data_IF_364225162676
#
_entry.id   IF_364225162676
#
_cell.length_a   1.000
_cell.length_b   1.000
_cell.length_c   1.000
_cell.angle_alpha   90.00
_cell.angle_beta   90.00
_cell.angle_gamma   90.00
#
_symmetry.space_group_name_H-M   'P 1'
#
loop_
_entity.id
_entity.type
_entity.pdbx_description
1 polymer ?
#
# COMPACT_ATOMS: atom_id res chain seq x y z
N UNK A 1 36.34 5.07 -11.18
CA UNK A 1 36.86 3.69 -10.61
C UNK A 1 37.61 3.63 -9.65
N UNK A 2 37.83 2.28 -8.78
CA UNK A 2 38.67 2.73 -7.75
C UNK A 2 39.80 1.73 -7.77
N UNK A 3 40.97 2.41 -7.46
CA UNK A 3 42.03 1.22 -7.57
C UNK A 3 42.19 0.34 -6.21
N UNK A 4 41.87 -0.93 -6.42
CA UNK A 4 42.00 -2.25 -5.82
C UNK A 4 43.74 -2.39 -5.55
N UNK A 5 44.08 -2.65 -4.35
CA UNK A 5 45.74 -3.33 -4.45
C UNK A 5 45.60 -4.47 -4.54
N UNK A 6 44.91 -5.30 -5.06
CA UNK A 6 45.29 -6.48 -5.81
C UNK A 6 43.78 -7.33 -6.42
N UNK A 7 43.59 -7.80 -7.59
CA UNK A 7 42.66 -8.60 -8.36
C UNK A 7 42.09 -9.99 -7.90
N UNK A 8 42.94 -10.20 -6.51
CA UNK A 8 42.08 -11.96 -6.25
C UNK A 8 40.72 -11.95 -6.42
N UNK A 9 40.10 -13.03 -6.44
CA UNK A 9 38.62 -13.41 -6.29
C UNK A 9 38.36 -12.41 -4.81
N UNK A 10 38.98 -12.81 -4.08
CA UNK A 10 39.04 -12.57 -2.23
C UNK A 10 38.72 -11.25 -2.07
N UNK A 11 39.48 -10.61 -2.85
CA UNK A 11 39.31 -9.08 -2.75
C UNK A 11 38.43 -8.44 -3.16
N UNK A 12 37.64 -9.04 -4.80
CA UNK A 12 36.65 -8.43 -5.32
C UNK A 12 35.57 -8.98 -4.50
N UNK A 13 35.49 -9.94 -4.01
CA UNK A 13 34.01 -10.36 -3.00
C UNK A 13 34.03 -9.91 -2.13
N UNK A 14 35.19 -9.31 -1.17
CA UNK A 14 34.98 -8.42 0.08
C UNK A 14 34.83 -6.72 -0.38
N UNK A 15 35.53 -6.06 -1.28
CA UNK A 15 35.14 -5.06 -1.99
C UNK A 15 33.41 -5.22 -2.11
N UNK A 16 32.66 -5.98 -3.21
CA UNK A 16 32.06 -6.04 -3.71
C UNK A 16 30.79 -6.01 -1.88
N UNK A 17 31.21 -6.95 -0.82
CA UNK A 17 30.51 -7.23 0.10
C UNK A 17 30.73 -6.02 1.11
N UNK A 18 31.64 -5.29 1.63
CA UNK A 18 32.11 -4.17 2.14
C UNK A 18 31.14 -2.88 1.60
N UNK A 19 30.67 -3.14 0.27
CA UNK A 19 29.81 -2.03 -0.64
C UNK A 19 31.55 -0.45 -0.96
N UNK A 20 32.44 -0.88 -1.42
CA UNK A 20 33.39 -0.48 -1.72
C UNK A 20 33.62 -0.09 -3.46
N UNK A 21 32.70 -1.57 -4.39
CA UNK A 21 32.29 -1.56 -5.23
C UNK A 21 31.01 -1.86 -5.52
N UNK A 22 30.28 -1.39 -6.25
CA UNK A 22 28.90 -2.07 -6.76
C UNK A 22 28.94 -2.94 -8.06
N UNK A 23 30.08 -2.86 -8.86
CA UNK A 23 29.83 -3.49 -10.16
C UNK A 23 31.24 -4.08 -10.27
N UNK A 24 30.90 -4.98 -10.82
CA UNK A 24 32.60 -5.97 -11.27
C UNK A 24 32.17 -6.05 -12.95
N UNK A 25 32.68 -5.62 -14.17
CA UNK A 25 32.88 -5.98 -15.15
C UNK A 25 34.49 -6.64 -15.83
N UNK A 26 34.02 -8.08 -15.97
CA UNK A 26 35.20 -9.00 -16.86
C UNK A 26 34.96 -8.79 -18.09
N UNK A 27 35.71 -7.94 -18.76
CA UNK A 27 36.10 -8.68 -20.74
C UNK A 27 37.09 -9.83 -20.86
N UNK A 28 36.05 -10.74 -21.44
CA UNK A 28 36.57 -11.61 -22.00
C UNK A 28 38.14 -11.17 -22.82
N UNK A 29 39.26 -12.44 -23.23
CA UNK A 29 40.76 -11.84 -23.94
C UNK A 29 39.75 -11.99 -25.75
N UNK A 30 38.62 -12.67 -25.42
CA UNK A 30 37.45 -13.29 -26.80
C UNK A 30 36.88 -12.52 -26.89
N UNK A 31 36.59 -11.13 -26.45
CA UNK A 31 35.41 -10.32 -26.30
C UNK A 31 35.79 -9.86 -27.94
N UNK A 32 37.04 -8.92 -28.37
CA UNK A 32 37.17 -8.46 -29.70
C UNK A 32 36.74 -9.45 -30.96
N UNK A 33 37.49 -10.86 -30.85
CA UNK A 33 36.91 -11.83 -31.78
C UNK A 33 35.71 -11.85 -32.07
N UNK A 34 34.67 -12.04 -30.85
CA UNK A 34 33.57 -12.97 -31.09
C UNK A 34 33.04 -11.66 -31.49
N UNK A 35 33.40 -10.13 -31.03
CA UNK A 35 32.59 -8.80 -31.79
C UNK A 35 32.98 -9.09 -33.77
N UNK A 36 34.10 -9.31 -33.87
CA UNK A 36 34.47 -9.35 -35.24
C UNK A 36 33.69 -10.40 -36.00
N UNK A 37 33.52 -11.20 -35.35
CA UNK A 37 32.32 -12.87 -35.58
C UNK A 37 31.00 -12.50 -36.25
N UNK A 38 30.48 -10.97 -35.93
CA UNK A 38 28.99 -10.56 -35.42
C UNK A 38 28.25 -11.18 -34.26
N UNK A 39 29.16 -11.89 -33.51
CA UNK A 39 28.66 -12.65 -32.07
C UNK A 39 28.31 -11.62 -30.84
N UNK A 40 27.43 -11.45 -30.14
CA UNK A 40 27.57 -10.62 -28.84
C UNK A 40 28.34 -11.36 -27.94
N UNK A 41 29.56 -10.91 -27.21
CA UNK A 41 30.41 -11.15 -26.74
C UNK A 41 29.30 -11.66 -24.96
N UNK A 42 30.09 -12.69 -24.48
CA UNK A 42 29.19 -13.08 -23.14
C UNK A 42 30.23 -12.13 -22.21
N UNK A 43 30.29 -11.42 -21.45
CA UNK A 43 30.82 -10.37 -20.50
C UNK A 43 30.15 -11.44 -19.13
N UNK A 44 31.32 -11.68 -17.73
CA UNK A 44 30.81 -11.90 -16.67
C UNK A 44 30.96 -10.64 -16.09
N UNK A 45 29.85 -10.80 -15.04
CA UNK A 45 29.04 -9.80 -14.38
C UNK A 45 28.91 -9.79 -12.73
N UNK A 46 29.85 -9.46 -11.72
CA UNK A 46 29.44 -9.92 -10.18
C UNK A 46 28.96 -8.68 -9.81
N UNK A 47 28.01 -8.87 -9.32
CA UNK A 47 27.24 -7.46 -8.42
C UNK A 47 26.46 -7.98 -6.87
N UNK A 48 26.59 -7.54 -6.00
CA UNK A 48 25.64 -7.74 -4.99
C UNK A 48 23.85 -8.06 -4.95
N UNK A 49 23.32 -9.15 -4.98
CA UNK A 49 22.00 -9.42 -5.29
C UNK A 49 20.99 -8.45 -4.79
N UNK A 50 20.00 -7.87 -5.72
CA UNK A 50 19.21 -6.53 -5.46
C UNK A 50 19.46 -5.28 -5.90
N UNK A 51 20.77 -5.03 -6.00
CA UNK A 51 21.32 -3.65 -6.66
C UNK A 51 20.53 -2.81 -8.22
N UNK A 52 20.36 -1.57 -8.14
CA UNK A 52 19.92 -1.17 -9.21
C UNK A 52 20.80 -1.04 -10.48
N UNK A 53 22.08 -0.85 -9.58
CA UNK A 53 23.41 -0.73 -10.55
C UNK A 53 23.68 -1.47 -11.86
N UNK A 54 22.58 -2.98 -11.27
CA UNK A 54 23.31 -3.78 -12.53
C UNK A 54 22.47 -3.34 -13.68
N UNK A 55 21.09 -3.05 -13.50
CA UNK A 55 20.21 -3.16 -14.47
C UNK A 55 20.84 -2.12 -15.20
N UNK A 56 21.31 -0.61 -14.57
CA UNK A 56 21.59 0.48 -15.20
C UNK A 56 22.79 0.19 -16.27
N UNK A 57 23.77 -0.56 -15.70
CA UNK A 57 24.81 -0.16 -16.71
C UNK A 57 24.93 -1.93 -17.19
N UNK A 58 24.10 -2.80 -16.98
CA UNK A 58 23.59 -3.88 -18.27
C UNK A 58 23.11 -3.20 -19.30
N UNK A 59 22.38 -2.34 -19.39
CA UNK A 59 21.25 -1.20 -20.01
C UNK A 59 21.93 -1.09 -21.18
N UNK A 60 23.51 -0.08 -20.45
CA UNK A 60 24.31 0.59 -21.21
C UNK A 60 25.14 0.05 -22.10
N UNK A 61 25.55 -1.01 -21.48
CA UNK A 61 26.61 -2.50 -22.12
C UNK A 61 25.98 -2.94 -23.43
N UNK A 62 24.61 -2.95 -22.94
CA UNK A 62 23.81 -4.44 -24.07
C UNK A 62 23.74 -2.94 -25.39
N UNK A 63 22.86 -1.54 -25.31
CA UNK A 63 22.73 -1.04 -25.63
C UNK A 63 23.97 -0.80 -26.51
N UNK A 64 25.32 -0.15 -26.64
CA UNK A 64 26.91 -0.35 -26.98
C UNK A 64 26.42 -1.42 -28.05
N UNK A 65 26.44 -2.79 -27.68
CA UNK A 65 26.84 -4.15 -28.13
C UNK A 65 25.94 -4.32 -29.28
N UNK A 66 24.56 -3.39 -28.95
CA UNK A 66 23.42 -4.26 -29.71
C UNK A 66 23.82 -3.17 -31.03
N UNK A 67 23.81 -1.67 -30.39
CA UNK A 67 23.91 -0.86 -32.13
C UNK A 67 25.26 -0.90 -32.80
N UNK A 68 26.08 -1.54 -31.76
CA UNK A 68 27.54 -1.65 -32.75
C UNK A 68 27.44 -2.82 -33.96
N UNK A 69 26.21 -4.03 -33.18
CA UNK A 69 26.40 -5.18 -34.11
C UNK A 69 25.43 -4.90 -34.82
N UNK A 70 24.08 -3.96 -35.13
CA UNK A 70 23.65 -3.84 -35.88
C UNK A 70 24.41 -2.80 -37.01
N UNK A 71 24.78 -1.58 -37.03
CA UNK A 71 26.15 -1.56 -37.65
C UNK A 71 26.58 -1.81 -38.51
N UNK A 72 27.52 -3.13 -37.79
CA UNK A 72 27.86 -4.13 -38.57
C UNK A 72 27.28 -4.88 -39.57
N UNK A 73 26.07 -5.20 -39.22
CA UNK A 73 25.48 -5.95 -39.88
C UNK A 73 24.77 -5.30 -40.91
N UNK A 74 24.44 -4.04 -40.69
CA UNK A 74 23.60 -3.15 -42.05
C UNK A 74 24.63 -2.66 -42.85
N UNK A 75 25.78 -2.16 -42.45
CA UNK A 75 27.12 -1.46 -43.30
C UNK A 75 28.55 -3.15 -43.52
N UNK A 76 28.39 -4.31 -44.02
CA UNK A 76 29.24 -4.39 -43.88
C UNK A 76 30.63 -4.07 -44.85
N UNK A 77 30.62 -2.88 -45.52
CA UNK A 77 31.83 -2.49 -46.14
C UNK A 77 32.19 -0.97 -45.22
N UNK A 78 32.02 -1.21 -44.11
CA UNK A 78 33.04 -0.37 -43.49
C UNK A 78 33.92 -1.38 -42.71
N UNK A 79 34.87 -0.10 -42.23
CA UNK A 79 36.02 -0.63 -41.17
C UNK A 79 35.37 -1.18 -39.85
N UNK A 80 36.08 -1.76 -38.93
CA UNK A 80 35.67 -1.50 -37.63
C UNK A 80 35.52 -0.41 -36.88
N UNK A 81 36.42 0.72 -37.31
CA UNK A 81 36.58 2.28 -36.75
C UNK A 81 35.73 2.89 -37.04
N UNK A 82 35.14 2.78 -38.62
CA UNK A 82 33.82 3.66 -38.96
C UNK A 82 32.79 3.31 -38.21
N UNK A 83 32.28 2.26 -37.68
CA UNK A 83 31.30 1.24 -37.36
C UNK A 83 31.47 1.48 -35.55
N UNK A 84 32.40 1.52 -35.02
CA UNK A 84 32.42 2.19 -33.84
C UNK A 84 32.29 4.09 -33.32
N UNK A 85 32.97 4.60 -34.48
CA UNK A 85 32.40 5.95 -34.46
C UNK A 85 31.59 6.21 -34.27
N UNK A 86 30.67 5.93 -35.93
CA UNK A 86 29.53 5.96 -35.60
C UNK A 86 28.43 5.26 -34.65
N UNK A 87 28.71 4.11 -34.07
CA UNK A 87 28.23 3.69 -32.64
C UNK A 87 28.33 4.87 -31.54
N UNK A 88 29.72 5.27 -31.26
CA UNK A 88 29.78 6.57 -30.15
C UNK A 88 29.07 7.91 -30.46
N UNK A 89 28.92 7.83 -31.62
CA UNK A 89 28.24 9.36 -32.58
C UNK A 89 26.61 9.07 -31.51
N UNK A 90 26.22 8.13 -32.17
CA UNK A 90 24.61 8.01 -32.01
C UNK A 90 24.12 7.50 -30.81
N UNK A 91 25.28 7.06 -30.00
CA UNK A 91 24.98 6.93 -28.51
C UNK A 91 25.09 8.23 -27.41
N UNK A 92 26.27 9.37 -28.20
CA UNK A 92 26.34 10.19 -27.30
C UNK A 92 25.25 11.93 -27.78
N UNK A 93 23.81 11.67 -28.47
CA UNK A 93 23.25 11.97 -29.19
C UNK A 93 22.08 11.73 -27.69
N UNK A 94 21.88 12.61 -26.62
CA UNK A 94 20.89 12.98 -26.02
C UNK A 94 19.52 13.54 -26.33
N UNK A 95 18.69 12.97 -26.25
CA UNK A 95 17.07 13.88 -26.64
C UNK A 95 16.91 13.87 -25.21
N UNK A 96 16.36 15.45 -25.28
CA UNK A 96 15.63 15.86 -24.23
C UNK A 96 14.32 15.39 -24.27
N UNK A 97 14.11 14.50 -23.98
CA UNK A 97 11.80 13.87 -23.59
C UNK A 97 11.91 14.66 -22.11
N UNK A 98 10.76 15.44 -23.02
CA UNK A 98 9.97 16.17 -22.09
C UNK A 98 8.61 14.98 -22.03
N UNK A 99 8.63 14.59 -20.90
CA UNK A 99 7.57 13.65 -20.74
C UNK A 99 6.11 14.67 -20.79
N UNK A 100 4.95 14.04 -20.97
CA UNK A 100 3.80 15.29 -20.72
C UNK A 100 3.41 15.20 -19.35
N UNK A 101 2.83 16.49 -18.63
CA UNK A 101 2.69 16.46 -17.38
C UNK A 101 1.68 16.14 -17.15
N UNK A 102 0.50 15.61 -17.87
CA UNK A 102 -0.56 14.71 -17.70
C UNK A 102 -0.23 13.35 -17.19
N UNK A 103 0.63 12.55 -17.81
CA UNK A 103 1.50 11.74 -17.87
C UNK A 103 2.15 11.42 -16.30
N UNK A 104 3.02 12.70 -16.18
CA UNK A 104 3.81 12.68 -14.84
C UNK A 104 2.37 12.78 -13.75
N UNK A 105 1.69 13.45 -14.05
CA UNK A 105 0.19 13.41 -12.87
C UNK A 105 -0.39 12.29 -12.45
N UNK A 106 -0.39 11.71 -13.79
CA UNK A 106 -1.19 10.29 -13.43
C UNK A 106 -0.77 9.18 -13.05
N UNK A 107 0.99 9.15 -13.11
CA UNK A 107 1.51 8.17 -12.53
C UNK A 107 1.64 8.62 -10.88
N UNK A 108 1.92 10.02 -10.40
CA UNK A 108 2.12 10.12 -9.12
C UNK A 108 0.93 10.13 -8.20
N UNK A 109 -0.11 10.34 -9.07
CA UNK A 109 -1.75 9.81 -8.41
C UNK A 109 -2.44 8.42 -8.26
N UNK A 110 -1.72 7.80 -9.98
CA UNK A 110 -1.66 6.82 -8.96
C UNK A 110 -1.04 5.52 -7.70
N UNK A 111 0.29 6.13 -7.99
CA UNK A 111 1.52 6.34 -6.36
C UNK A 111 1.16 5.86 -5.32
N UNK A 112 0.43 7.79 -5.78
CA UNK A 112 -0.94 8.19 -4.16
C UNK A 112 -1.74 6.97 -3.86
N UNK A 113 -2.48 7.18 -4.86
CA UNK A 113 -3.57 6.17 -4.67
C UNK A 113 -3.07 4.62 -3.29
N UNK A 114 -2.30 3.95 -4.00
CA UNK A 114 -1.39 2.80 -3.46
C UNK A 114 -1.10 3.06 -2.37
N UNK A 115 -0.35 4.12 -1.80
CA UNK A 115 0.03 4.38 -0.41
C UNK A 115 -1.27 4.65 0.67
N UNK A 116 -2.21 5.04 0.09
CA UNK A 116 -3.47 5.72 0.53
C UNK A 116 -4.06 4.40 0.91
N UNK A 117 -3.72 3.04 0.17
CA UNK A 117 -4.61 1.52 0.40
C UNK A 117 -3.53 1.52 1.90
N UNK A 118 -2.78 1.72 2.07
CA UNK A 118 -1.89 1.52 3.10
C UNK A 118 -2.58 1.41 4.63
N UNK A 119 -3.21 2.51 4.45
CA UNK A 119 -4.37 2.73 5.25
C UNK A 119 -5.22 1.36 5.79
N UNK A 120 -5.52 0.99 5.02
CA UNK A 120 -6.19 0.02 5.00
C UNK A 120 -6.00 -0.95 6.81
N UNK A 121 -4.81 -1.65 6.53
CA UNK A 121 -4.18 -2.12 7.42
C UNK A 121 -4.20 -1.28 9.19
N UNK A 122 -2.80 -0.25 8.04
CA UNK A 122 -2.43 0.43 9.91
C UNK A 122 -3.64 0.55 10.31
N UNK A 123 -4.26 1.60 9.70
CA UNK A 123 -4.96 2.45 10.52
C UNK A 123 -6.58 1.22 10.86
N UNK A 124 -7.00 0.36 10.30
CA UNK A 124 -8.13 -0.61 10.74
C UNK A 124 -7.11 -1.63 11.56
N UNK A 125 -6.00 -1.97 11.96
CA UNK A 125 -5.59 -2.69 12.97
C UNK A 125 -5.32 -1.57 13.91
N UNK A 126 -5.09 -0.76 14.02
CA UNK A 126 -4.69 0.47 15.51
C UNK A 126 -6.03 0.69 16.08
N UNK A 127 -7.40 1.10 15.53
CA UNK A 127 -8.22 1.44 15.52
C UNK A 127 -9.07 -0.12 16.19
N UNK A 128 -9.49 -1.11 15.98
CA UNK A 128 -9.62 -2.22 16.34
C UNK A 128 -8.88 -2.95 17.69
N UNK A 129 -7.80 -2.83 17.29
CA UNK A 129 -6.71 -3.40 18.79
C UNK A 129 -6.85 -2.71 20.03
N UNK A 130 -7.11 -0.93 19.62
CA UNK A 130 -7.55 0.15 20.71
C UNK A 130 -8.78 -0.07 21.11
N UNK A 131 -10.07 -0.22 20.40
CA UNK A 131 -11.34 -0.92 21.16
C UNK A 131 -11.20 -1.87 21.30
N UNK A 132 -10.66 -2.87 21.37
CA UNK A 132 -10.25 -4.36 21.88
C UNK A 132 -9.76 -4.43 23.08
N UNK A 133 -8.85 -3.45 23.64
CA UNK A 133 -7.61 -2.97 24.45
C UNK A 133 -8.66 -2.46 25.68
N UNK A 134 -9.60 -1.79 25.24
CA UNK A 134 -10.01 -0.96 26.11
C UNK A 134 -11.53 -1.51 26.45
N UNK A 135 -12.31 -1.87 25.61
CA UNK A 135 -13.33 -3.07 26.00
C UNK A 135 -13.00 -4.30 26.74
N UNK A 136 -11.61 -4.99 26.75
CA UNK A 136 -11.06 -5.63 27.54
C UNK A 136 -11.43 -5.51 28.99
N UNK A 137 -10.90 -4.08 28.65
CA UNK A 137 -10.27 -3.51 30.31
C UNK A 137 -10.87 -3.28 31.29
N UNK A 138 -12.09 -2.49 30.76
CA UNK A 138 -13.76 -1.88 31.23
C UNK A 138 -14.22 -3.33 31.50
N UNK A 139 -14.24 -4.40 30.95
CA UNK A 139 -14.81 -5.39 31.19
C UNK A 139 -14.71 -6.59 32.02
N UNK A 140 -13.52 -6.22 32.56
CA UNK A 140 -13.13 -7.56 33.67
C UNK A 140 -13.21 -7.39 35.01
N UNK A 141 -14.13 -8.43 35.46
CA UNK A 141 -15.09 -8.64 36.68
C UNK A 141 -14.99 -7.19 37.49
N UNK A 142 -13.78 -7.52 38.43
CA UNK A 142 -13.06 -6.59 39.18
C UNK A 142 -13.62 -4.87 39.14
N UNK A 143 -13.18 -4.34 38.00
CA UNK A 143 -13.59 -3.22 37.24
C UNK A 143 -14.74 -2.83 37.15
N UNK A 144 -15.14 -3.86 36.31
CA UNK A 144 -16.76 -3.33 36.16
C UNK A 144 -17.69 -3.24 37.76
N UNK A 145 -17.34 -4.26 38.37
CA UNK A 145 -18.09 -4.36 39.30
C UNK A 145 -18.23 -3.34 40.66
N UNK A 146 -16.42 -2.94 40.59
CA UNK A 146 -16.12 -1.86 41.33
C UNK A 146 -16.90 0.15 40.50
N UNK A 147 -17.10 -0.33 39.42
CA UNK A 147 -17.21 0.79 38.31
C UNK A 147 -19.73 0.56 38.31
N UNK A 148 -19.47 -0.50 38.83
CA UNK A 148 -21.29 -0.35 39.67
C UNK A 148 -21.19 0.15 40.50
N UNK A 149 -20.74 0.07 40.96
CA UNK A 149 -21.31 0.82 42.62
C UNK A 149 -21.13 2.16 42.78
N UNK A 150 -20.50 2.93 41.18
CA UNK A 150 -20.26 4.31 41.53
C UNK A 150 -22.16 4.99 41.55
N UNK A 151 -21.69 6.19 41.64
CA UNK A 151 -23.41 6.73 41.45
C UNK A 151 -23.66 7.54 39.67
N UNK A 152 -23.05 6.56 38.69
CA UNK A 152 -22.97 7.04 37.67
C UNK A 152 -23.69 5.77 36.69
N UNK A 153 -24.33 6.03 36.23
CA UNK A 153 -24.96 5.68 35.54
C UNK A 153 -24.45 4.85 33.93
N UNK A 154 -24.68 3.28 33.80
CA UNK A 154 -24.12 2.60 32.46
C UNK A 154 -24.22 3.15 31.04
N UNK A 155 -25.44 3.75 31.17
CA UNK A 155 -25.32 4.73 29.59
C UNK A 155 -24.52 5.80 29.70
N UNK A 156 -24.33 6.64 30.77
CA UNK A 156 -23.60 7.73 30.60
C UNK A 156 -21.86 7.03 31.29
N UNK A 157 -21.62 6.64 31.63
CA UNK A 157 -20.24 5.91 31.67
C UNK A 157 -19.93 5.33 30.45
N UNK A 158 -20.83 4.39 29.57
CA UNK A 158 -20.90 3.64 28.34
C UNK A 158 -20.16 4.76 27.03
N UNK A 159 -20.79 5.82 26.87
CA UNK A 159 -21.04 6.92 26.36
C UNK A 159 -19.41 7.56 26.39
N UNK A 160 -19.47 7.73 27.83
CA UNK A 160 -17.60 8.22 27.79
C UNK A 160 -16.39 7.39 27.27
N UNK A 161 -16.83 6.50 27.48
CA UNK A 161 -15.87 5.55 27.37
C UNK A 161 -15.76 5.66 25.20
N UNK A 162 -17.33 5.60 24.75
CA UNK A 162 -17.13 5.41 23.32
C UNK A 162 -16.75 6.96 22.80
N UNK A 163 -17.14 7.75 23.32
CA UNK A 163 -16.19 9.40 23.04
C UNK A 163 -14.72 9.14 22.81
N UNK A 164 -13.98 8.99 24.08
CA UNK A 164 -13.05 8.47 24.21
C UNK A 164 -12.05 7.69 23.24
N UNK A 165 -13.37 6.48 22.82
CA UNK A 165 -12.23 5.63 21.99
C UNK A 165 -12.30 6.03 20.40
N UNK A 166 -13.77 7.08 20.22
CA UNK A 166 -13.94 7.80 18.75
C UNK A 166 -12.82 8.67 18.61
N UNK A 167 -12.71 9.49 19.72
CA UNK A 167 -11.74 10.56 20.02
C UNK A 167 -10.11 10.34 19.54
N UNK A 168 -9.55 8.68 20.12
CA UNK A 168 -8.50 8.30 19.67
C UNK A 168 -8.54 7.81 18.52
N UNK A 169 -9.50 7.46 17.64
CA UNK A 169 -9.65 6.40 16.21
C UNK A 169 -9.43 8.06 15.88
N UNK A 170 -10.27 9.33 15.64
CA UNK A 170 -10.52 10.53 14.70
C UNK A 170 -8.76 10.71 14.82
N UNK A 171 -7.89 10.97 15.77
CA UNK A 171 -6.89 11.30 16.02
C UNK A 171 -5.53 10.12 15.54
N UNK A 172 -5.52 8.78 15.42
CA UNK A 172 -4.72 7.78 14.39
C UNK A 172 -5.35 8.17 13.22
N UNK A 173 -6.55 8.43 12.89
CA UNK A 173 -7.04 8.66 11.22
C UNK A 173 -6.42 9.73 10.69
N UNK A 174 -6.38 10.88 11.22
CA UNK A 174 -5.63 11.82 11.24
C UNK A 174 -4.19 12.13 10.77
N UNK A 175 -2.99 11.55 11.94
CA UNK A 175 -1.82 11.36 12.14
C UNK A 175 -1.75 10.44 10.92
N UNK A 176 -2.20 9.41 10.68
CA UNK A 176 -1.81 8.47 10.17
C UNK A 176 -2.75 8.70 7.97
N UNK A 177 -3.37 9.32 7.82
CA UNK A 177 -3.50 9.62 6.61
C UNK A 177 -2.87 11.05 6.28
N UNK A 178 -2.64 12.18 7.63
CA UNK A 178 -1.18 13.12 7.36
C UNK A 178 -0.28 12.98 6.83
N UNK A 179 0.04 11.48 7.62
CA UNK A 179 1.50 11.10 7.93
C UNK A 179 1.49 10.44 5.97
N UNK A 180 0.88 10.11 5.49
CA UNK A 180 0.41 9.31 4.06
C UNK A 180 0.54 9.98 2.72
N UNK A 181 -0.33 11.07 3.09
CA UNK A 181 -0.50 12.52 2.44
C UNK A 181 0.96 13.50 2.19
N UNK A 182 1.57 13.47 3.29
CA UNK A 182 2.66 13.85 3.24
C UNK A 182 3.99 13.49 2.57
N UNK A 183 3.90 11.57 2.59
CA UNK A 183 4.97 10.71 1.94
C UNK A 183 4.39 10.97 0.75
N UNK A 184 3.24 10.69 0.18
CA UNK A 184 2.69 10.32 -1.28
C UNK A 184 2.97 11.53 -2.08
N UNK A 185 3.26 13.17 -1.45
CA UNK A 185 3.42 14.12 -2.15
C UNK A 185 2.30 14.64 -2.90
N UNK A 186 1.32 14.43 -2.59
CA UNK A 186 -0.04 14.64 -3.32
C UNK A 186 -0.15 16.14 -2.87
N UNK A 187 -0.64 17.28 -4.40
CA UNK A 187 -0.36 18.79 -3.91
C UNK A 187 -2.10 18.78 -4.28
N UNK A 188 -2.47 18.02 -4.76
CA UNK A 188 -3.68 18.57 -5.84
C UNK A 188 -4.96 18.46 -4.57
N UNK A 189 -5.69 19.97 -4.12
CA UNK A 189 -6.58 19.98 -3.28
C UNK A 189 -7.81 19.22 -3.62
N UNK A 190 -8.46 18.88 -4.59
CA UNK A 190 -9.39 18.33 -5.47
C UNK A 190 -9.17 16.69 -4.95
N UNK A 191 -8.02 16.44 -5.42
CA UNK A 191 -7.63 14.64 -5.68
C UNK A 191 -7.38 14.41 -3.89
N UNK A 192 -6.70 15.52 -3.31
CA UNK A 192 -6.92 15.36 -1.73
C UNK A 192 -8.27 15.56 -0.89
N UNK A 193 -8.84 16.06 -1.15
CA UNK A 193 -10.41 15.94 -1.19
C UNK A 193 -11.56 14.43 -1.26
N UNK A 194 -11.39 13.89 -2.55
CA UNK A 194 -11.67 12.72 -3.07
C UNK A 194 -11.13 11.83 -2.15
N UNK A 195 -9.51 11.30 -1.76
CA UNK A 195 -9.59 10.40 -1.01
C UNK A 195 -9.90 10.79 0.62
N UNK A 196 -10.06 11.86 0.78
CA UNK A 196 -10.09 12.07 2.38
C UNK A 196 -11.85 11.59 2.48
N UNK A 197 -12.47 11.47 1.68
CA UNK A 197 -14.45 10.87 1.52
C UNK A 197 -13.90 9.82 1.19
N UNK A 198 -13.24 8.79 0.74
CA UNK A 198 -12.87 7.91 0.90
C UNK A 198 -12.41 7.12 2.42
N UNK A 199 -11.30 7.50 2.40
CA UNK A 199 -10.86 7.79 4.40
C UNK A 199 -12.13 7.60 5.12
N UNK A 200 -12.78 8.58 5.01
CA UNK A 200 -13.78 8.90 6.18
C UNK A 200 -15.07 7.66 5.60
N UNK A 201 -15.55 7.65 4.78
CA UNK A 201 -16.60 6.46 4.81
C UNK A 201 -16.23 4.99 5.20
N UNK A 202 -14.94 4.76 5.07
CA UNK A 202 -14.13 3.49 5.41
C UNK A 202 -13.67 3.74 7.01
N UNK A 203 -13.16 4.73 7.38
CA UNK A 203 -13.00 5.24 8.94
C UNK A 203 -14.41 4.82 9.91
N UNK A 204 -15.29 5.31 9.17
CA UNK A 204 -17.23 4.69 9.81
C UNK A 204 -17.09 3.41 9.27
N UNK A 205 -16.67 2.65 8.57
CA UNK A 205 -16.79 1.41 8.36
C UNK A 205 -15.84 0.71 9.97
N UNK A 206 -14.94 1.31 9.74
CA UNK A 206 -13.55 0.81 10.81
C UNK A 206 -14.36 0.46 12.64
N UNK A 207 -15.18 1.91 12.70
CA UNK A 207 -15.52 2.26 13.89
C UNK A 207 -17.23 1.54 14.14
N UNK A 208 -17.37 1.49 13.51
CA UNK A 208 -18.81 0.43 13.81
C UNK A 208 -18.43 -0.92 13.73
N UNK A 209 -17.56 -1.82 12.76
CA UNK A 209 -16.97 -3.20 12.51
C UNK A 209 -16.34 -3.08 14.27
N UNK A 210 -15.44 -2.50 14.64
CA UNK A 210 -14.68 -2.23 16.08
C UNK A 210 -15.44 -2.53 16.87
N UNK A 211 -16.48 -1.67 16.89
CA UNK A 211 -17.62 -1.52 18.32
C UNK A 211 -18.46 -2.66 18.19
N UNK A 212 -18.89 -3.32 16.94
CA UNK A 212 -19.44 -4.68 17.17
C UNK A 212 -18.66 -5.92 17.53
N UNK A 213 -17.34 -6.22 16.67
CA UNK A 213 -17.05 -7.54 17.09
C UNK A 213 -16.22 -6.98 18.47
N UNK A 214 -15.67 -6.03 18.84
CA UNK A 214 -15.50 -6.03 20.42
C UNK A 214 -16.44 -6.12 21.45
N UNK A 215 -17.47 -5.69 20.97
CA UNK A 215 -18.47 -5.98 22.19
C UNK A 215 -19.06 -7.94 21.86
N UNK A 216 -18.54 -8.87 21.34
CA UNK A 216 -18.64 -9.94 21.18
C UNK A 216 -17.37 -11.01 22.14
N UNK A 217 -16.49 -10.33 21.65
CA UNK A 217 -14.66 -11.03 22.23
C UNK A 217 -14.77 -10.65 23.61
N UNK A 218 -13.97 -11.67 23.86
CA UNK A 218 -13.93 -12.06 25.37
C UNK A 218 -12.57 -12.36 26.28
N UNK A 219 -11.57 -12.26 24.89
CA UNK A 219 -10.07 -12.68 25.31
C UNK A 219 -9.64 -11.87 24.39
N UNK A 220 -7.64 -11.24 24.48
CA UNK A 220 -6.89 -10.81 23.68
C UNK A 220 -6.90 -11.74 22.82
N UNK A 221 -6.66 -12.86 22.71
CA UNK A 221 -6.31 -13.98 21.22
C UNK A 221 -6.79 -13.78 20.57
N UNK A 222 -8.46 -13.69 20.69
CA UNK A 222 -9.83 -13.63 19.60
C UNK A 222 -9.71 -12.16 19.06
N UNK A 223 -8.78 -10.83 19.90
CA UNK A 223 -8.67 -9.78 19.71
C UNK A 223 -7.20 -9.98 18.29
N UNK A 224 -6.25 -10.60 18.67
CA UNK A 224 -5.21 -10.60 18.07
C UNK A 224 -5.65 -11.83 16.30
N UNK A 225 -6.56 -12.76 16.87
CA UNK A 225 -7.29 -13.44 15.41
C UNK A 225 -7.88 -12.75 14.84
N UNK A 226 -8.69 -11.72 15.20
CA UNK A 226 -9.64 -11.08 14.00
C UNK A 226 -8.59 -9.97 13.76
N UNK A 227 -7.55 -9.37 14.23
CA UNK A 227 -6.78 -8.32 13.44
C UNK A 227 -5.69 -9.45 12.28
N UNK A 228 -5.59 -10.77 12.82
CA UNK A 228 -4.47 -11.89 11.75
C UNK A 228 -5.51 -11.87 10.44
N UNK A 229 -6.70 -12.52 10.91
CA UNK A 229 -7.34 -13.41 10.27
C UNK A 229 -7.91 -12.54 9.59
N UNK A 230 -8.73 -11.44 9.89
CA UNK A 230 -10.00 -10.56 8.74
C UNK A 230 -9.28 -9.49 8.62
N UNK A 231 -8.73 -8.49 9.89
CA UNK A 231 -8.13 -7.73 9.22
C UNK A 231 -6.63 -7.62 7.78
N UNK A 232 -6.29 -8.53 8.33
CA UNK A 232 -4.73 -9.00 7.72
C UNK A 232 -4.78 -9.62 6.36
N UNK A 233 -5.88 -10.69 7.27
CA UNK A 233 -6.44 -11.02 5.76
C UNK A 233 -6.99 -10.41 4.17
N UNK A 234 -8.15 -10.01 5.18
CA UNK A 234 -8.96 -8.98 3.68
C UNK A 234 -7.91 -8.20 3.01
N UNK A 235 -7.06 -7.38 3.38
CA UNK A 235 -5.45 -6.59 2.49
C UNK A 235 -5.13 -7.45 1.64
N UNK A 236 -4.53 -8.83 1.92
CA UNK A 236 -4.25 -9.44 1.17
C UNK A 236 -4.92 -10.07 -0.01
N UNK A 237 -6.53 -10.38 0.15
CA UNK A 237 -7.19 -10.61 -1.21
C UNK A 237 -7.95 -9.63 -1.85
N UNK A 238 -7.93 -7.98 -1.41
CA UNK A 238 -8.64 -6.61 -1.54
C UNK A 238 -7.89 -5.74 -2.52
N UNK A 239 -6.48 -6.42 -2.67
CA UNK A 239 -5.96 -5.32 -3.51
C UNK A 239 -4.96 -4.40 -2.90
N UNK A 240 -4.44 -4.48 -1.20
CA UNK A 240 -3.76 -3.41 -0.53
C UNK A 240 -2.40 -3.88 -0.82
N UNK A 241 -2.05 -4.94 -0.75
CA UNK A 241 -0.57 -5.97 -0.82
C UNK A 241 -0.02 -6.04 -2.00
N UNK A 242 -1.34 -6.90 -2.62
CA UNK A 242 -1.03 -7.45 -3.99
C UNK A 242 -2.25 -6.62 -5.07
N UNK A 243 -1.62 -5.93 -5.99
CA UNK A 243 -2.97 -5.44 -6.68
C UNK A 243 -3.83 -6.49 -7.55
N UNK A 244 -5.39 -5.92 -7.35
CA UNK A 244 -6.43 -7.02 -7.63
C UNK A 244 -5.72 -7.28 -8.93
N UNK A 245 -5.25 -7.20 -9.94
CA UNK A 245 -5.09 -7.60 -11.12
C UNK A 245 -4.24 -8.52 -11.47
N UNK A 246 -3.79 -9.24 -10.41
CA UNK A 246 -2.62 -10.22 -10.05
C UNK A 246 -3.69 -11.60 -9.36
N UNK A 247 -4.62 -11.18 -8.75
CA UNK A 247 -5.30 -12.09 -7.95
C UNK A 247 -6.00 -12.67 -8.97
N UNK A 248 -6.54 -13.82 -8.57
CA UNK A 248 -7.68 -14.61 -9.53
C UNK A 248 -8.95 -14.18 -9.47
N UNK A 249 -9.65 -14.24 -10.40
CA UNK A 249 -11.05 -13.32 -10.63
C UNK A 249 -11.69 -14.00 -9.33
N UNK A 250 -11.93 -15.57 -8.81
CA UNK A 250 -12.38 -16.25 -7.40
C UNK A 250 -11.93 -15.22 -6.68
N UNK A 251 -11.07 -14.73 -6.11
CA UNK A 251 -10.23 -14.07 -5.09
C UNK A 251 -10.74 -12.78 -4.87
N UNK A 252 -10.85 -12.01 -6.27
CA UNK A 252 -11.26 -10.39 -6.46
C UNK A 252 -13.22 -10.59 -6.01
N UNK A 253 -13.91 -11.33 -6.33
CA UNK A 253 -15.14 -11.90 -5.97
C UNK A 253 -15.34 -11.93 -4.44
N UNK A 254 -14.76 -13.06 -3.68
CA UNK A 254 -14.65 -13.18 -2.54
C UNK A 254 -14.52 -11.76 -1.65
N UNK A 255 -13.17 -10.99 -2.18
CA UNK A 255 -12.68 -9.87 -1.68
C UNK A 255 -13.81 -8.56 -1.58
N UNK A 256 -14.71 -8.51 -2.95
CA UNK A 256 -16.01 -7.96 -2.58
C UNK A 256 -16.98 -7.96 -1.40
N UNK A 257 -16.80 -8.79 -0.74
CA UNK A 257 -17.94 -9.11 0.77
C UNK A 257 -16.66 -8.45 1.95
N UNK A 258 -16.39 -7.82 1.53
CA UNK A 258 -15.51 -6.94 2.70
C UNK A 258 -14.72 -5.48 2.40
N UNK A 259 -15.19 -4.70 3.29
CA UNK A 259 -14.90 -3.04 3.03
C UNK A 259 -13.96 -2.91 2.61
N UNK A 260 -12.98 -3.57 3.10
CA UNK A 260 -11.46 -3.34 2.46
C UNK A 260 -11.17 -3.12 1.18
N UNK A 261 -11.78 -4.64 0.17
CA UNK A 261 -11.83 -3.73 -1.32
C UNK A 261 -13.09 -2.85 -1.77
N UNK A 262 -14.05 -2.36 -1.57
CA UNK A 262 -14.61 -1.08 -1.63
C UNK A 262 -13.16 0.12 -1.77
N UNK A 263 -12.93 0.18 0.06
CA UNK A 263 -11.80 1.20 0.06
C UNK A 263 -10.59 1.24 -1.07
N UNK A 264 -9.94 -0.07 -0.98
CA UNK A 264 -8.82 -0.28 -2.04
C UNK A 264 -9.55 0.43 -3.95
N UNK A 265 -10.70 0.07 -4.01
CA UNK A 265 -11.26 0.22 -5.15
C UNK A 265 -11.46 1.44 -5.42
N UNK A 266 -11.93 2.30 -4.63
CA UNK A 266 -11.97 3.61 -4.30
C UNK A 266 -11.34 4.52 -4.59
N UNK A 267 -9.73 3.97 -4.31
CA UNK A 267 -8.82 4.86 -4.21
C UNK A 267 -7.81 4.64 -5.25
N UNK A 268 -8.08 3.30 -6.00
CA UNK A 268 -7.76 2.94 -7.59
C UNK A 268 -7.84 4.13 -8.67
N UNK A 269 -9.56 3.62 -8.65
CA UNK A 269 -10.29 4.98 -8.94
C UNK A 269 -10.01 6.41 -9.28
N UNK A 270 -9.89 6.69 -7.97
CA UNK A 270 -9.04 7.95 -7.70
C UNK A 270 -7.60 7.85 -8.26
N UNK A 271 -7.25 6.57 -7.93
CA UNK A 271 -5.29 7.24 -8.69
C UNK A 271 -5.34 7.40 -9.70
N UNK A 272 -6.16 6.04 -10.93
CA UNK A 272 -6.14 5.90 -12.27
C UNK A 272 -6.69 7.33 -12.86
N UNK A 273 -7.66 8.10 -12.53
CA UNK A 273 -8.44 8.88 -13.16
C UNK A 273 -7.75 10.34 -13.08
N UNK A 274 -7.82 10.77 -14.08
CA UNK A 274 -7.22 12.31 -14.57
C UNK A 274 -8.72 12.97 -15.12
N UNK A 275 -9.56 12.57 -15.54
CA UNK A 275 -10.72 13.31 -16.49
C UNK A 275 -12.19 13.06 -15.04
N UNK A 276 -12.67 13.69 -14.36
CA UNK A 276 -13.44 13.47 -13.56
C UNK A 276 -14.82 13.63 -14.36
N UNK A 277 -15.25 12.92 -15.12
CA UNK A 277 -17.21 13.09 -15.30
C UNK A 277 -18.03 12.15 -14.66
N UNK A 278 -19.29 12.22 -15.24
CA UNK A 278 -20.16 11.78 -14.58
C UNK A 278 -20.05 10.01 -13.98
N UNK A 279 -19.59 9.40 -14.84
CA UNK A 279 -18.92 8.15 -14.79
C UNK A 279 -18.32 7.45 -13.61
N UNK A 280 -17.13 8.93 -13.22
CA UNK A 280 -16.22 8.49 -12.54
C UNK A 280 -16.86 8.72 -10.86
N UNK A 281 -17.79 9.53 -10.84
CA UNK A 281 -18.76 10.08 -9.99
C UNK A 281 -20.01 9.16 -9.39
N UNK A 282 -20.40 8.45 -10.32
CA UNK A 282 -21.42 7.24 -10.71
C UNK A 282 -21.05 6.40 -9.77
N UNK A 283 -19.52 5.51 -10.22
CA UNK A 283 -18.70 4.29 -10.11
C UNK A 283 -17.53 4.71 -8.44
N UNK A 284 -17.51 5.79 -7.98
CA UNK A 284 -17.00 6.45 -6.99
C UNK A 284 -18.43 6.58 -5.81
N UNK A 285 -19.77 6.75 -6.26
CA UNK A 285 -20.66 7.00 -5.61
C UNK A 285 -20.90 5.84 -4.65
N UNK A 286 -21.16 4.57 -5.66
CA UNK A 286 -21.30 2.88 -5.53
C UNK A 286 -20.56 2.51 -4.65
N UNK A 287 -19.30 2.78 -4.40
CA UNK A 287 -18.26 2.43 -3.85
C UNK A 287 -18.49 2.87 -2.47
N UNK A 288 -18.04 4.14 -1.85
CA UNK A 288 -18.87 4.83 -0.88
C UNK A 288 -19.75 4.28 -0.23
N UNK A 289 -21.37 4.58 -1.30
CA UNK A 289 -22.43 3.60 -0.49
C UNK A 289 -22.15 2.39 -0.12
N UNK A 290 -21.69 1.45 -0.68
CA UNK A 290 -21.15 0.16 -0.14
C UNK A 290 -20.44 0.52 1.17
N UNK A 291 -19.30 1.11 1.38
CA UNK A 291 -18.80 1.08 2.67
C UNK A 291 -19.87 1.67 3.67
N UNK A 292 -20.56 2.69 3.55
CA UNK A 292 -21.88 3.24 4.07
C UNK A 292 -22.19 2.48 4.74
N UNK A 293 -23.27 1.14 3.96
CA UNK A 293 -23.70 0.07 3.93
C UNK A 293 -23.24 -0.93 4.72
N UNK A 294 -21.72 -1.20 4.58
CA UNK A 294 -21.49 -2.04 5.91
C UNK A 294 -21.47 -1.43 7.41
N UNK A 295 -21.11 -0.22 7.29
CA UNK A 295 -21.28 0.69 8.57
C UNK A 295 -22.83 0.58 9.30
N UNK A 296 -23.24 0.77 8.09
CA UNK A 296 -24.98 0.75 8.58
C UNK A 296 -25.25 -0.77 9.13
N UNK A 297 -24.79 -1.85 8.65
CA UNK A 297 -24.86 -3.10 8.82
C UNK A 297 -24.50 -3.74 10.08
N UNK A 298 -23.24 -3.08 10.53
CA UNK A 298 -22.66 -3.09 11.96
C UNK A 298 -22.92 -2.43 13.15
N UNK A 299 -23.40 -1.47 12.49
CA UNK A 299 -24.13 -0.69 13.44
C UNK A 299 -25.51 -1.56 14.25
N UNK A 300 -26.19 -1.62 13.00
CA UNK A 300 -27.54 -2.12 13.28
C UNK A 300 -27.20 -3.47 14.22
N UNK A 301 -26.44 -4.23 13.58
CA UNK A 301 -25.92 -5.54 14.35
C UNK A 301 -25.29 -5.24 15.90
N UNK A 302 -25.00 -4.38 16.00
CA UNK A 302 -24.38 -3.76 17.13
C UNK A 302 -25.82 -3.56 18.32
N UNK A 303 -26.13 -3.09 17.74
CA UNK A 303 -27.59 -2.60 18.56
C UNK A 303 -28.26 -3.59 19.06
N UNK A 304 -28.55 -4.99 17.77
CA UNK A 304 -29.05 -5.82 18.50
C UNK A 304 -28.68 -6.64 19.36
N UNK A 305 -27.45 -6.86 19.43
CA UNK A 305 -26.50 -7.71 20.31
C UNK A 305 -26.72 -6.30 21.83
N UNK A 306 -26.94 -5.38 22.10
CA UNK A 306 -26.81 -4.78 23.20
C UNK A 306 -28.44 -4.66 23.50
N UNK A 307 -29.38 -5.00 22.96
CA UNK A 307 -31.03 -5.21 23.26
C UNK A 307 -31.44 -6.59 23.94
N UNK A 308 -30.74 -7.88 23.29
CA UNK A 308 -30.34 -8.59 23.74
C UNK A 308 -29.67 -8.56 25.06
N UNK A 309 -28.91 -8.13 25.43
CA UNK A 309 -27.83 -8.26 26.65
C UNK A 309 -29.14 -7.14 27.44
N UNK A 310 -30.27 -7.01 27.24
CA UNK A 310 -31.12 -5.75 28.48
C UNK A 310 -30.12 -4.29 28.86
N UNK A 311 -29.51 -3.87 27.53
CA UNK A 311 -28.59 -2.55 28.51
C UNK A 311 -29.61 -1.10 27.49
N UNK A 312 -30.20 -1.79 26.57
CA UNK A 312 -31.00 -0.68 25.77
C UNK A 312 -32.61 -0.98 25.99
N UNK A 313 -33.41 -0.34 26.86
CA UNK A 313 -34.53 -0.16 26.67
C UNK A 313 -35.14 1.41 25.95
N UNK A 314 -35.90 1.16 25.28
CA UNK A 314 -36.33 2.33 24.44
C UNK A 314 -38.17 2.76 24.42
N UNK A 315 -39.14 1.36 25.03
CA UNK A 315 -40.02 1.87 25.67
C UNK A 315 -39.91 2.71 27.29
N UNK A 316 -40.33 3.32 28.06
CA UNK A 316 -40.74 4.02 29.09
C UNK A 316 -41.26 3.05 29.78
N UNK A 317 -40.96 2.44 31.09
CA UNK A 317 -41.50 1.59 31.88
C UNK A 317 -42.40 2.96 32.70
N UNK A 318 -43.85 2.97 32.25
CA UNK A 318 -44.62 4.01 33.75
C UNK A 318 -44.00 2.99 34.64
N UNK A 319 -43.21 3.61 35.56
CA UNK A 319 -43.35 3.06 37.34
C UNK A 319 -44.57 3.67 37.56
N UNK A 320 -45.27 2.42 37.75
CA UNK A 320 -46.53 2.76 38.75
C UNK A 320 -46.10 2.42 40.48
N UNK A 321 -46.31 3.46 40.57
CA UNK A 321 -46.16 3.51 42.31
C UNK A 321 -47.06 2.88 42.95
N UNK A 322 -46.94 2.04 43.35
CA UNK A 322 -48.22 1.48 44.60
C UNK A 322 -47.26 1.25 46.16
#
# INVERSE_FOLDING_TARGET
MVTLDDTSQKTLDDALYFGQIDYILTIPESFTRALTAGKKPQLTIQTKPGTYTKTLVNTTINQFLNTFLLYQKAQPHLSQQEVLQQTTQTLRQQATVKLDHTYTQKVNQSIAGRFINLLAYGLFSTIFSAYGLVNLAFNRPEIKMRNSCSPVSRRRFSRKIAIATISYALLAAIGFSGFIMYVSKLANPQIIGLFSLSILAFFLTMITFSTLVTSLVKSSETISGVNNVFILGSCFISGVFVPSEFLPDIVNKIAAFTPTYWFVRSNMLIGETITYDTKFFEALGLNLFVLLAFSAVFMVLHFMNMREKGVVSLIPHKRTTR
#
